data_IF_731647650396
#
_entry.id   IF_731647650396
#
_cell.length_a   1.000
_cell.length_b   1.000
_cell.length_c   1.000
_cell.angle_alpha   90.00
_cell.angle_beta   90.00
_cell.angle_gamma   90.00
#
_symmetry.space_group_name_H-M   'P 1'
#
loop_
_entity.id
_entity.type
_entity.pdbx_description
1 polymer ?
#
# COMPACT_ATOMS: atom_id res chain seq x y z
N UNK A 1 4.78 -11.50 -5.67
CA UNK A 1 4.02 -9.98 -5.30
C UNK A 1 3.20 -10.34 -6.63
N UNK A 2 1.77 -10.59 -7.05
CA UNK A 2 0.95 -10.64 -7.96
C UNK A 2 -0.59 -9.93 -7.47
N UNK A 3 -1.20 -10.03 -8.85
CA UNK A 3 -2.32 -8.90 -9.03
C UNK A 3 -2.12 -7.59 -9.78
N UNK A 4 -2.02 -6.36 -9.42
CA UNK A 4 -1.84 -5.88 -9.82
C UNK A 4 0.03 -4.76 -9.22
N UNK A 5 0.53 -4.89 -10.67
CA UNK A 5 2.17 -4.86 -9.68
C UNK A 5 2.59 -3.40 -10.60
N UNK A 6 2.47 -2.15 -9.68
CA UNK A 6 2.71 -1.13 -9.79
C UNK A 6 4.06 -0.76 -11.24
N UNK A 7 5.07 -1.24 -10.66
CA UNK A 7 6.38 -1.39 -11.66
C UNK A 7 5.67 -1.80 -13.32
N UNK A 8 5.13 -2.66 -13.39
CA UNK A 8 3.77 -2.72 -14.72
C UNK A 8 2.78 -2.15 -14.97
N UNK A 9 2.84 -0.92 -14.38
CA UNK A 9 1.88 0.54 -15.05
C UNK A 9 1.79 1.36 -16.30
N UNK A 10 2.91 0.82 -16.64
CA UNK A 10 2.58 1.13 -18.40
C UNK A 10 2.50 0.02 -19.54
N UNK A 11 2.53 -1.20 -18.96
CA UNK A 11 1.72 -2.39 -19.82
C UNK A 11 0.70 -2.79 -19.56
N UNK A 12 0.50 -2.46 -18.44
CA UNK A 12 -1.29 -2.49 -17.68
C UNK A 12 -2.49 -0.85 -17.66
N UNK A 13 -1.68 -0.35 -18.37
CA UNK A 13 -2.10 1.43 -18.59
C UNK A 13 -3.13 1.97 -17.34
N UNK A 14 -3.40 1.13 -16.78
CA UNK A 14 -4.11 1.82 -15.49
C UNK A 14 -3.70 1.06 -13.80
N UNK A 15 -4.20 1.70 -13.13
CA UNK A 15 -4.22 1.35 -11.94
C UNK A 15 -5.58 0.04 -11.46
N UNK A 16 -5.99 -0.43 -12.46
CA UNK A 16 -7.75 -0.71 -12.18
C UNK A 16 -7.63 -2.54 -11.33
N UNK A 17 -8.54 -2.75 -10.89
CA UNK A 17 -8.79 -4.08 -10.30
C UNK A 17 -8.25 -5.61 -11.16
N UNK A 18 -7.05 -5.94 -10.68
CA UNK A 18 -6.75 -7.00 -11.46
C UNK A 18 -7.49 -8.59 -11.41
N UNK A 19 -7.23 -9.42 -12.04
CA UNK A 19 -7.89 -10.69 -11.85
C UNK A 19 -9.80 -10.72 -11.90
N UNK A 20 -10.48 -9.91 -12.51
CA UNK A 20 -11.66 -9.95 -12.77
C UNK A 20 -12.15 -10.83 -13.53
N UNK A 21 -11.46 -11.12 -14.61
CA UNK A 21 -12.11 -12.31 -15.65
C UNK A 21 -11.46 -13.61 -15.29
N UNK A 22 -11.74 -14.48 -15.40
CA UNK A 22 -11.76 -16.32 -15.00
C UNK A 22 -10.66 -16.32 -15.59
N UNK A 23 -9.92 -16.27 -16.93
CA UNK A 23 -8.92 -16.64 -17.25
C UNK A 23 -7.47 -15.87 -16.45
N UNK A 24 -7.55 -14.49 -16.25
CA UNK A 24 -6.52 -14.25 -15.77
C UNK A 24 -7.07 -14.29 -13.50
N UNK A 25 -7.94 -14.64 -13.61
CA UNK A 25 -7.83 -15.14 -11.97
C UNK A 25 -7.35 -16.99 -11.61
N UNK A 26 -7.79 -17.33 -13.02
CA UNK A 26 -6.78 -19.05 -12.92
C UNK A 26 -5.29 -18.66 -13.38
N UNK A 27 -5.13 -17.74 -13.59
CA UNK A 27 -3.35 -17.89 -14.34
C UNK A 27 -2.98 -17.50 -12.85
N UNK A 28 -3.66 -16.20 -12.34
CA UNK A 28 -2.71 -15.35 -11.03
C UNK A 28 -3.08 -16.80 -9.56
N UNK A 29 -3.71 -17.70 -9.51
CA UNK A 29 -3.86 -18.89 -8.96
C UNK A 29 -2.91 -19.80 -8.94
N UNK A 30 -2.55 -19.81 -10.52
CA UNK A 30 -1.60 -20.62 -10.89
C UNK A 30 -0.51 -20.11 -10.49
N UNK A 31 -0.03 -19.02 -10.80
CA UNK A 31 1.40 -18.22 -10.46
C UNK A 31 1.69 -18.26 -8.83
N UNK A 32 0.67 -18.41 -8.47
CA UNK A 32 0.73 -18.23 -6.88
C UNK A 32 1.47 -19.54 -6.14
N UNK A 33 0.90 -20.76 -6.72
CA UNK A 33 1.45 -22.00 -6.45
C UNK A 33 2.75 -22.12 -6.85
N UNK A 34 2.83 -21.32 -8.21
CA UNK A 34 4.69 -21.56 -8.93
C UNK A 34 5.34 -20.88 -8.08
N UNK A 35 4.86 -20.09 -7.39
CA UNK A 35 5.79 -19.02 -6.44
C UNK A 35 5.94 -19.59 -5.57
N UNK A 36 5.15 -20.30 -4.69
CA UNK A 36 5.69 -21.41 -3.40
C UNK A 36 6.44 -22.36 -3.71
N UNK A 37 6.02 -23.14 -5.09
CA UNK A 37 6.69 -24.40 -5.41
C UNK A 37 8.41 -23.75 -5.37
N UNK A 38 8.74 -22.68 -6.23
CA UNK A 38 10.05 -22.61 -6.05
C UNK A 38 10.88 -21.75 -4.95
N UNK A 39 9.84 -21.90 -4.00
CA UNK A 39 10.49 -21.59 -2.76
C UNK A 39 10.10 -20.11 -1.94
N UNK A 40 9.26 -19.18 -2.76
CA UNK A 40 8.75 -18.34 -1.82
C UNK A 40 8.39 -18.17 -0.55
N UNK A 41 8.61 -17.52 0.58
CA UNK A 41 8.36 -17.55 1.87
C UNK A 41 7.16 -17.24 2.20
N UNK A 42 6.23 -16.32 1.38
CA UNK A 42 4.94 -15.31 1.67
C UNK A 42 4.84 -14.57 0.02
N UNK A 43 3.55 -14.08 -0.26
CA UNK A 43 3.26 -13.62 -1.40
C UNK A 43 2.20 -12.57 -1.06
N UNK A 44 2.55 -10.95 -1.52
CA UNK A 44 1.79 -10.02 -1.76
C UNK A 44 0.60 -10.31 -2.92
N UNK A 45 -0.63 -10.23 -2.35
CA UNK A 45 -1.83 -9.62 -3.08
C UNK A 45 -2.28 -8.05 -3.76
N UNK A 46 -2.08 -7.94 -4.51
CA UNK A 46 -2.32 -6.32 -4.60
C UNK A 46 -3.63 -6.43 -5.63
N UNK A 47 -4.74 -5.58 -5.36
CA UNK A 47 -5.70 -4.88 -5.92
C UNK A 47 -6.45 -6.02 -6.73
N UNK A 48 -6.88 -7.08 -6.07
CA UNK A 48 -7.56 -8.31 -6.71
C UNK A 48 -8.96 -8.56 -5.86
N UNK A 49 -10.48 -8.73 -6.55
CA UNK A 49 -11.56 -9.43 -6.23
C UNK A 49 -10.72 -10.32 -4.98
N UNK A 50 -11.70 -9.80 -3.72
CA UNK A 50 -11.84 -10.14 -2.74
C UNK A 50 -11.80 -11.97 -2.08
N UNK A 51 -13.06 -12.47 -2.94
CA UNK A 51 -13.29 -13.98 -3.03
C UNK A 51 -11.96 -14.68 -3.59
N UNK A 52 -11.43 -14.25 -4.52
CA UNK A 52 -10.43 -14.84 -5.28
C UNK A 52 -8.93 -15.11 -4.32
N UNK A 53 -8.57 -13.60 -3.59
CA UNK A 53 -7.62 -13.52 -2.30
C UNK A 53 -7.71 -14.35 -1.52
N UNK A 54 -8.80 -14.93 -0.70
CA UNK A 54 -9.46 -16.12 -0.14
C UNK A 54 -9.49 -17.02 -0.15
N UNK A 55 -9.93 -17.42 -1.87
CA UNK A 55 -9.39 -18.92 -2.61
C UNK A 55 -7.45 -19.09 -2.64
N UNK A 56 -7.10 -17.83 -3.11
CA UNK A 56 -5.42 -18.34 -3.12
C UNK A 56 -5.05 -18.45 -1.67
N UNK A 57 -5.27 -17.38 -0.69
CA UNK A 57 -4.74 -17.15 0.15
C UNK A 57 -5.02 -19.32 1.29
N UNK A 58 -6.08 -19.40 1.20
CA UNK A 58 -6.37 -21.14 1.63
C UNK A 58 -6.03 -22.16 0.68
N UNK A 59 -5.11 -22.06 -0.24
CA UNK A 59 -4.65 -22.73 -0.99
C UNK A 59 -3.42 -23.00 -0.89
N UNK A 60 -2.82 -22.22 -0.29
CA UNK A 60 -1.44 -22.12 0.19
C UNK A 60 -0.82 -22.21 1.22
N UNK A 61 0.58 -22.70 1.69
CA UNK A 61 0.90 -23.17 2.91
C UNK A 61 1.93 -22.21 3.42
N UNK A 62 1.65 -21.06 2.75
CA UNK A 62 2.97 -19.47 2.58
C UNK A 62 1.88 -18.81 3.52
N UNK A 63 2.39 -17.63 3.89
CA UNK A 63 1.41 -16.77 4.37
C UNK A 63 1.27 -15.58 3.21
N UNK A 64 -0.17 -15.45 2.70
CA UNK A 64 -0.08 -13.79 1.75
C UNK A 64 -0.78 -12.65 2.86
N UNK A 65 -0.01 -11.39 2.04
CA UNK A 65 -0.05 -10.26 2.37
C UNK A 65 -1.13 -9.15 1.37
N UNK A 66 -2.18 -8.75 1.93
CA UNK A 66 -2.88 -8.06 0.90
C UNK A 66 -2.93 -6.68 1.12
N UNK A 67 -3.06 -6.03 -0.43
CA UNK A 67 -3.38 -5.00 -0.01
C UNK A 67 -4.18 -4.41 -0.91
N UNK A 68 -5.78 -3.89 -0.91
CA UNK A 68 -6.83 -3.71 -1.67
C UNK A 68 -7.29 -5.36 -2.00
N UNK A 69 -6.93 -6.16 -1.72
CA UNK A 69 -7.42 -7.55 -1.44
C UNK A 69 -8.21 -8.82 -0.86
N UNK A 70 -8.98 -7.67 0.40
CA UNK A 70 -10.12 -7.62 1.69
C UNK A 70 -9.18 -8.66 2.27
N UNK A 71 -10.35 -9.37 3.09
CA UNK A 71 -9.51 -9.29 4.74
C UNK A 71 -9.23 -11.22 4.34
N UNK A 72 -9.34 -11.63 3.14
CA UNK A 72 -9.17 -13.57 3.17
C UNK A 72 -7.73 -13.73 3.12
N UNK A 73 -6.85 -12.66 3.52
CA UNK A 73 -5.34 -12.73 3.24
C UNK A 73 -5.30 -13.10 4.53
N UNK A 74 -3.36 -13.82 5.20
CA UNK A 74 -2.92 -13.74 6.65
C UNK A 74 -2.88 -12.90 6.95
N UNK A 75 -2.15 -11.49 6.19
CA UNK A 75 -2.07 -10.40 6.86
C UNK A 75 -2.52 -9.14 5.96
N UNK A 76 -1.83 -8.38 6.22
CA UNK A 76 -2.57 -6.85 5.21
C UNK A 76 -0.89 -5.75 5.40
N UNK A 77 -0.80 -5.45 4.33
CA UNK A 77 0.05 -3.58 4.19
C UNK A 77 -0.66 -2.54 3.78
N UNK A 78 -0.18 -1.55 4.29
CA UNK A 78 -0.51 -0.25 3.49
C UNK A 78 0.60 0.61 3.66
N UNK A 79 0.66 1.38 2.60
CA UNK A 79 1.79 2.29 2.79
C UNK A 79 2.05 3.48 3.67
N UNK A 80 2.82 3.35 4.26
CA UNK A 80 2.77 4.44 5.72
C UNK A 80 1.70 5.69 5.48
N UNK A 81 2.53 6.61 4.42
CA UNK A 81 2.20 8.00 4.08
C UNK A 81 0.36 7.95 4.33
N UNK A 82 0.01 6.83 3.36
CA UNK A 82 -1.68 6.77 2.97
C UNK A 82 -2.05 6.53 4.57
N UNK A 83 -1.51 5.69 5.02
CA UNK A 83 -2.24 4.94 6.17
C UNK A 83 -2.04 6.59 7.46
N UNK A 84 -0.78 7.11 7.54
CA UNK A 84 -1.06 8.38 8.14
C UNK A 84 -1.78 9.42 7.64
N UNK A 85 -2.25 9.63 6.31
CA UNK A 85 -3.04 10.79 5.66
C UNK A 85 -2.13 11.62 5.45
N UNK A 86 -1.11 11.22 5.27
CA UNK A 86 0.37 12.36 4.77
C UNK A 86 -0.06 13.65 3.17
N UNK A 87 -0.68 12.90 2.32
CA UNK A 87 -0.89 13.21 0.53
C UNK A 87 -2.70 12.45 1.15
N UNK A 88 -3.18 14.24 0.41
CA UNK A 88 -4.76 13.71 0.27
C UNK A 88 -5.21 13.71 -0.88
N UNK A 89 -4.31 13.87 -1.98
CA UNK A 89 -4.53 14.02 -3.19
C UNK A 89 -5.10 12.16 -4.12
N UNK A 90 -4.42 11.60 -2.87
CA UNK A 90 -4.52 9.98 -3.29
C UNK A 90 -5.15 9.09 -2.55
N UNK A 91 -6.17 9.13 -2.95
CA UNK A 91 -7.54 7.99 -2.46
C UNK A 91 -8.10 7.00 -3.15
N UNK A 92 -7.73 5.78 -3.03
CA UNK A 92 -8.36 5.09 -4.02
C UNK A 92 -8.81 4.02 -2.43
N UNK A 93 -9.99 3.76 -2.82
CA UNK A 93 -10.98 2.82 -2.23
C UNK A 93 -10.59 1.92 -1.08
N UNK A 94 -9.26 1.38 -1.09
CA UNK A 94 -8.72 0.46 -0.01
C UNK A 94 -7.93 0.79 1.18
N UNK A 95 -7.96 2.42 1.11
CA UNK A 95 -6.88 3.02 2.13
C UNK A 95 -7.98 3.40 3.45
N UNK A 96 -7.92 2.65 4.15
CA UNK A 96 -8.10 3.70 5.25
C UNK A 96 -7.14 5.08 6.32
N UNK A 97 -7.12 5.52 6.21
CA UNK A 97 -6.60 6.87 6.60
C UNK A 97 -6.95 6.40 8.71
N UNK A 98 -5.62 6.43 9.11
CA UNK A 98 -5.62 6.40 10.81
C UNK A 98 -5.21 7.63 11.21
N UNK A 99 -4.45 8.81 10.61
CA UNK A 99 -4.12 10.23 11.17
C UNK A 99 -4.93 11.01 9.88
N UNK A 100 -4.41 12.20 10.16
CA UNK A 100 -4.64 13.18 8.94
C UNK A 100 -3.24 14.44 8.86
N UNK A 101 -2.04 13.82 8.67
CA UNK A 101 -1.07 14.29 9.03
C UNK A 101 -0.52 15.73 7.88
N UNK A 102 -1.58 15.50 6.89
CA UNK A 102 -1.13 16.61 6.08
C UNK A 102 -1.30 17.85 6.36
N UNK A 103 -2.42 18.18 7.31
CA UNK A 103 -2.42 19.78 8.27
C UNK A 103 -1.61 19.59 9.52
N UNK A 104 -1.35 19.06 9.68
CA UNK A 104 -0.12 19.38 11.27
C UNK A 104 1.48 19.25 10.32
N UNK A 105 1.80 18.77 9.51
CA UNK A 105 2.71 19.12 8.49
C UNK A 105 2.80 20.27 8.19
N UNK A 106 1.76 20.62 7.20
CA UNK A 106 1.98 22.24 6.77
C UNK A 106 1.74 23.32 7.96
N UNK A 107 1.32 22.83 9.07
CA UNK A 107 0.84 23.93 9.73
C UNK A 107 2.60 23.93 10.74
N UNK A 108 3.07 23.06 10.75
CA UNK A 108 4.62 22.75 11.32
C UNK A 108 5.91 23.68 11.18
N UNK A 109 5.17 23.03 9.27
CA UNK A 109 6.44 23.96 8.08
C UNK A 109 6.47 25.45 8.48
N UNK A 110 4.95 25.87 8.43
CA UNK A 110 4.87 27.15 8.32
C UNK A 110 5.48 27.97 9.90
N UNK A 111 5.03 27.44 10.91
CA UNK A 111 5.65 27.97 12.11
C UNK A 111 7.05 27.54 11.87
N UNK A 112 7.80 26.77 11.46
CA UNK A 112 9.20 26.81 11.81
C UNK A 112 9.96 27.70 10.41
N UNK A 113 9.07 28.14 9.49
CA UNK A 113 9.14 29.18 8.25
C UNK A 113 9.22 31.01 9.18
N UNK A 114 8.29 31.25 10.18
CA UNK A 114 8.08 32.04 10.72
C UNK A 114 9.21 32.38 12.00
N UNK A 115 9.28 31.20 12.53
CA UNK A 115 10.07 31.61 13.56
C UNK A 115 11.73 31.66 12.85
N UNK A 116 12.29 31.10 11.91
CA UNK A 116 13.59 31.16 11.01
C UNK A 116 13.79 32.75 10.52
N UNK A 117 12.48 33.53 9.69
CA UNK A 117 12.01 34.11 8.86
C UNK A 117 12.07 35.36 10.43
N UNK A 118 11.70 35.12 11.67
CA UNK A 118 11.55 35.91 13.14
C UNK A 118 12.91 35.96 13.52
N UNK A 119 13.87 35.14 13.61
CA UNK A 119 15.31 35.36 13.86
C UNK A 119 14.77 34.84 15.66
N UNK A 120 14.01 34.09 15.61
CA UNK A 120 13.42 32.91 16.46
C UNK A 120 13.93 31.55 16.55
N UNK A 121 14.48 31.19 15.58
CA UNK A 121 15.28 29.84 15.49
C UNK A 121 16.18 30.06 14.53
N UNK A 122 17.53 29.27 15.29
CA UNK A 122 17.73 29.06 16.34
C UNK A 122 17.97 30.00 16.82
N UNK A 123 17.41 29.89 18.56
CA UNK A 123 17.77 30.81 19.81
C UNK A 123 19.26 30.42 20.62
N UNK A 124 19.79 31.39 21.32
CA UNK A 124 20.82 30.74 22.01
C UNK A 124 20.85 29.73 22.40
N UNK A 125 19.63 28.81 23.04
CA UNK A 125 19.85 27.79 23.66
C UNK A 125 19.78 25.84 22.50
N UNK A 126 19.96 27.23 21.62
CA UNK A 126 19.24 25.47 20.53
C UNK A 126 20.97 26.20 19.34
N UNK A 127 21.91 26.85 19.77
CA UNK A 127 23.65 27.44 19.48
C UNK A 127 24.30 26.49 20.64
N UNK A 128 25.59 26.91 19.96
CA UNK A 128 26.99 26.35 20.46
C UNK A 128 27.83 27.13 20.91
#
# INVERSE_FOLDING_TARGET
>A
HLGLTPQSIYQFGTYAVRAQEKEEAEKLAADALALEAAGCFALVLEKIPAALAQTVSQSLRIPTIGIGAGPGCDGQVLVMHDLLGMNNDFKPRFIRQYLALEGAIQEAAKAYIADVKGGQFPSEQESY
#
